data_IF_166928462994
#
_entry.id   IF_166928462994
#
_cell.length_a   1.000
_cell.length_b   1.000
_cell.length_c   1.000
_cell.angle_alpha   90.00
_cell.angle_beta   90.00
_cell.angle_gamma   90.00
#
_symmetry.space_group_name_H-M   'P 1'
#
loop_
_entity.id
_entity.type
_entity.pdbx_description
1 polymer ?
#
# COMPACT_ATOMS: atom_id res chain seq x y z
N UNK A 1 -20.09 -2.02 -6.87
CA UNK A 1 -19.97 -3.45 -6.88
C UNK A 1 -20.58 -3.94 -6.06
N UNK A 2 -21.34 -3.71 -4.86
CA UNK A 2 -22.15 -4.47 -4.51
C UNK A 2 -23.27 -4.61 -4.34
N UNK A 3 -23.71 -2.87 -4.65
CA UNK A 3 -25.24 -2.65 -5.02
C UNK A 3 -25.38 -3.24 -6.61
N UNK A 4 -24.18 -3.33 -7.23
CA UNK A 4 -25.10 -3.91 -8.40
C UNK A 4 -24.74 -4.91 -8.77
N UNK A 5 -24.01 -5.71 -7.65
CA UNK A 5 -23.81 -7.48 -7.91
C UNK A 5 -25.61 -7.93 -7.18
N UNK A 6 -25.94 -7.09 -6.24
CA UNK A 6 -27.49 -7.15 -5.35
C UNK A 6 -28.30 -6.87 -6.47
N UNK A 7 -28.44 -6.09 -7.12
CA UNK A 7 -29.14 -5.43 -7.98
C UNK A 7 -30.04 -6.13 -9.12
N UNK A 8 -28.33 -7.21 -9.53
CA UNK A 8 -28.56 -8.21 -10.64
C UNK A 8 -28.63 -9.31 -9.96
N UNK A 9 -28.54 -9.70 -8.91
CA UNK A 9 -28.69 -11.08 -8.63
C UNK A 9 -30.14 -10.87 -7.97
N UNK A 10 -31.01 -9.53 -7.62
CA UNK A 10 -32.58 -9.94 -7.37
C UNK A 10 -33.06 -10.16 -8.81
N UNK A 11 -32.84 -9.11 -9.84
CA UNK A 11 -33.26 -9.13 -11.28
C UNK A 11 -33.56 -10.71 -11.87
N UNK A 12 -32.07 -11.53 -11.50
CA UNK A 12 -32.02 -12.91 -12.00
C UNK A 12 -33.23 -13.52 -11.24
N UNK A 13 -32.95 -13.61 -10.33
CA UNK A 13 -33.99 -14.43 -9.65
C UNK A 13 -35.41 -14.25 -9.83
N UNK A 14 -35.72 -12.63 -9.77
CA UNK A 14 -36.94 -12.37 -9.89
C UNK A 14 -37.52 -12.74 -11.14
N UNK A 15 -36.56 -12.45 -12.47
CA UNK A 15 -37.03 -13.08 -14.01
C UNK A 15 -37.25 -14.70 -13.78
N UNK A 16 -36.80 -15.43 -13.14
CA UNK A 16 -36.65 -16.67 -13.10
C UNK A 16 -37.99 -17.58 -12.55
N UNK A 17 -38.42 -16.46 -11.13
CA UNK A 17 -39.60 -17.04 -10.85
C UNK A 17 -40.75 -16.12 -11.65
N UNK A 18 -40.89 -15.18 -12.36
CA UNK A 18 -41.66 -14.70 -13.19
C UNK A 18 -41.26 -14.74 -14.88
N UNK A 19 -41.06 -15.65 -15.32
CA UNK A 19 -40.40 -15.25 -17.01
C UNK A 19 -41.53 -15.06 -17.71
N UNK A 20 -42.60 -14.67 -17.31
CA UNK A 20 -43.93 -13.91 -18.37
C UNK A 20 -43.70 -12.39 -18.57
N UNK A 21 -42.96 -11.92 -17.09
CA UNK A 21 -42.43 -10.18 -17.00
C UNK A 21 -41.54 -10.01 -17.75
N UNK A 22 -40.55 -10.69 -18.60
CA UNK A 22 -39.42 -10.55 -19.68
C UNK A 22 -39.96 -10.30 -20.78
N UNK A 23 -39.43 -9.33 -21.34
CA UNK A 23 -40.24 -8.42 -22.54
C UNK A 23 -38.93 -7.94 -23.32
N UNK A 24 -38.64 -8.61 -24.88
CA UNK A 24 -37.35 -8.11 -25.26
C UNK A 24 -37.89 -7.08 -26.12
N UNK A 25 -37.80 -5.57 -25.73
CA UNK A 25 -37.84 -4.71 -25.75
C UNK A 25 -36.69 -4.24 -26.91
N UNK A 26 -36.75 -3.73 -28.07
CA UNK A 26 -35.73 -2.76 -28.64
C UNK A 26 -34.37 -3.82 -29.01
N UNK A 27 -34.46 -4.78 -29.32
CA UNK A 27 -33.23 -6.08 -29.47
C UNK A 27 -32.03 -5.21 -30.16
N UNK A 28 -32.47 -3.87 -31.20
CA UNK A 28 -31.29 -3.19 -31.83
C UNK A 28 -30.97 -2.50 -30.98
N UNK A 29 -31.72 -2.02 -30.23
CA UNK A 29 -30.78 -1.21 -29.16
C UNK A 29 -30.46 -1.38 -28.18
N UNK A 30 -30.37 -2.66 -27.80
CA UNK A 30 -29.88 -3.41 -27.06
C UNK A 30 -28.54 -4.06 -27.68
N UNK A 31 -28.17 -4.61 -28.68
CA UNK A 31 -27.30 -4.76 -29.60
C UNK A 31 -26.48 -3.66 -29.77
N UNK A 32 -26.66 -2.37 -29.87
CA UNK A 32 -25.80 -1.50 -30.39
C UNK A 32 -25.14 -0.82 -29.35
N UNK A 33 -25.98 -1.25 -28.12
CA UNK A 33 -25.42 -0.77 -26.94
C UNK A 33 -24.74 -1.58 -26.52
N UNK A 34 -24.42 -2.92 -26.58
CA UNK A 34 -24.25 -3.63 -26.59
C UNK A 34 -22.34 -4.28 -26.91
N UNK A 35 -22.45 -3.91 -28.03
CA UNK A 35 -21.19 -3.74 -29.03
C UNK A 35 -20.42 -2.31 -28.59
N UNK A 36 -21.39 -1.38 -28.27
CA UNK A 36 -20.45 0.05 -28.12
C UNK A 36 -19.47 -0.06 -26.81
N UNK A 37 -20.30 -0.94 -25.79
CA UNK A 37 -19.73 -0.84 -24.65
C UNK A 37 -19.17 -1.91 -24.39
N UNK A 38 -18.66 -3.00 -25.45
CA UNK A 38 -17.82 -4.02 -25.89
C UNK A 38 -16.36 -3.46 -25.99
N UNK A 39 -16.44 -2.53 -26.90
CA UNK A 39 -15.75 -1.53 -27.36
C UNK A 39 -14.39 -0.86 -26.67
N UNK A 40 -15.48 0.01 -25.72
CA UNK A 40 -15.10 0.86 -24.50
C UNK A 40 -14.22 0.27 -23.71
N UNK A 41 -14.85 -0.55 -23.39
CA UNK A 41 -14.51 -1.62 -21.98
C UNK A 41 -13.34 -2.69 -22.40
N UNK A 42 -13.06 -2.76 -23.64
CA UNK A 42 -12.18 -3.62 -24.46
C UNK A 42 -10.69 -2.74 -24.86
N UNK A 43 -11.11 -1.55 -24.85
CA UNK A 43 -10.05 -0.47 -24.80
C UNK A 43 -9.30 -0.09 -23.95
N UNK A 44 -10.00 0.21 -22.51
CA UNK A 44 -10.33 0.48 -21.29
C UNK A 44 -9.39 -0.94 -21.03
N UNK A 45 -9.83 -1.87 -20.92
CA UNK A 45 -8.92 -3.04 -20.34
C UNK A 45 -7.71 -3.26 -21.00
N UNK A 46 -7.56 -2.73 -22.21
CA UNK A 46 -5.94 -2.46 -22.69
C UNK A 46 -4.70 -1.94 -22.47
N UNK A 47 -6.00 -0.78 -22.24
CA UNK A 47 -4.80 0.17 -21.07
C UNK A 47 -4.52 0.08 -19.88
N UNK A 48 -5.21 -0.17 -18.97
CA UNK A 48 -4.99 -0.65 -18.21
C UNK A 48 -4.15 -1.74 -17.86
N UNK A 49 -4.04 -3.27 -18.79
CA UNK A 49 -3.02 -4.09 -18.94
C UNK A 49 -1.97 -3.75 -18.84
N UNK A 50 -1.46 -2.70 -19.98
CA UNK A 50 -0.53 -2.31 -20.40
C UNK A 50 0.07 -1.55 -19.12
N UNK A 51 -0.76 -0.65 -18.35
CA UNK A 51 -0.16 0.27 -16.99
C UNK A 51 0.72 -0.91 -16.14
N UNK A 52 -0.30 -2.04 -15.64
CA UNK A 52 -0.04 -3.10 -14.67
C UNK A 52 1.02 -3.84 -15.58
N UNK A 53 1.42 -4.24 -16.49
CA UNK A 53 2.23 -4.89 -17.39
C UNK A 53 3.60 -4.16 -17.14
N UNK A 54 3.85 -2.46 -17.78
CA UNK A 54 4.66 -2.11 -17.33
C UNK A 54 5.20 -1.85 -15.77
N UNK A 55 4.35 -1.87 -14.89
CA UNK A 55 4.78 -1.59 -13.72
C UNK A 55 5.31 -2.56 -13.12
N UNK A 56 4.67 -4.28 -13.44
CA UNK A 56 5.34 -5.27 -12.96
C UNK A 56 6.41 -5.66 -13.51
N UNK A 57 7.15 -5.37 -15.17
CA UNK A 57 8.47 -4.80 -15.76
C UNK A 57 9.32 -4.20 -15.18
N UNK A 58 9.10 -2.96 -14.41
CA UNK A 58 9.72 -2.20 -13.72
C UNK A 58 10.33 -2.73 -12.72
N UNK A 59 9.40 -3.46 -11.80
CA UNK A 59 9.31 -3.56 -9.97
C UNK A 59 10.53 -5.42 -10.24
N UNK A 60 10.21 -5.94 -11.61
CA UNK A 60 10.83 -7.24 -11.64
C UNK A 60 9.78 -8.11 -11.23
N UNK A 61 9.08 -8.06 -10.97
CA UNK A 61 8.06 -8.79 -10.71
C UNK A 61 7.17 -9.82 -12.05
N UNK A 62 6.75 -11.27 -11.77
CA UNK A 62 6.30 -11.83 -12.73
C UNK A 62 4.44 -10.80 -12.58
N UNK A 63 3.80 -11.01 -13.93
CA UNK A 63 2.34 -10.32 -14.29
C UNK A 63 1.48 -11.22 -12.57
N UNK A 64 1.76 -12.37 -12.43
CA UNK A 64 0.45 -13.04 -11.61
C UNK A 64 0.96 -12.43 -10.38
N UNK A 65 2.44 -12.00 -9.85
CA UNK A 65 2.81 -12.04 -8.64
C UNK A 65 2.77 -10.27 -8.09
N UNK A 66 2.78 -9.59 -9.74
CA UNK A 66 2.18 -8.36 -9.24
C UNK A 66 0.83 -7.81 -9.09
N UNK A 67 0.28 -8.73 -9.73
CA UNK A 67 -1.10 -9.30 -9.27
C UNK A 67 -1.89 -8.94 -7.62
N UNK A 68 -0.88 -10.06 -7.48
CA UNK A 68 -1.66 -10.97 -5.43
C UNK A 68 -0.63 -9.78 -4.95
N UNK A 69 0.63 -9.53 -5.19
CA UNK A 69 1.72 -8.54 -4.17
C UNK A 69 2.06 -7.32 -4.70
N UNK A 70 2.04 -6.78 -5.75
CA UNK A 70 2.50 -5.94 -6.45
C UNK A 70 2.42 -4.55 -5.63
N UNK A 71 2.69 -3.32 -5.45
CA UNK A 71 2.91 -2.18 -4.66
C UNK A 71 1.77 -1.42 -5.08
N UNK A 72 1.06 -1.06 -6.33
CA UNK A 72 -0.16 -0.46 -6.81
C UNK A 72 -1.27 -1.41 -6.66
N UNK A 73 -2.23 -1.32 -5.65
CA UNK A 73 -3.34 -1.57 -5.58
C UNK A 73 -4.74 -1.66 -6.44
N UNK A 74 -4.66 -0.12 -6.80
CA UNK A 74 -5.02 0.98 -7.54
C UNK A 74 -5.42 0.24 -8.81
N UNK A 75 -4.17 0.06 -9.48
CA UNK A 75 -3.51 -0.42 -10.85
C UNK A 75 -4.37 -1.37 -11.08
N UNK A 76 -4.55 -2.57 -9.85
CA UNK A 76 -4.74 -3.91 -9.92
C UNK A 76 -6.42 -3.72 -10.05
N UNK A 77 -6.87 -3.00 -9.35
CA UNK A 77 -8.69 -3.00 -8.97
C UNK A 77 -9.23 -2.47 -10.60
N UNK A 78 -8.55 -1.49 -11.04
CA UNK A 78 -8.79 -1.19 -12.08
C UNK A 78 -9.12 -1.88 -13.54
N UNK A 79 -7.38 -2.35 -13.63
CA UNK A 79 -7.86 -3.97 -14.22
C UNK A 79 -8.63 -5.05 -14.20
N UNK A 80 -8.89 -5.19 -13.09
CA UNK A 80 -10.25 -6.24 -13.05
C UNK A 80 -11.55 -5.42 -13.05
N UNK A 81 -11.49 -4.47 -12.64
CA UNK A 81 -12.64 -3.89 -12.75
C UNK A 81 -13.11 -3.66 -14.42
N UNK A 82 -12.08 -3.59 -15.44
CA UNK A 82 -12.52 -3.27 -16.97
C UNK A 82 -12.90 -5.00 -17.21
N UNK A 83 -11.70 -5.69 -16.98
CA UNK A 83 -11.68 -7.17 -16.90
C UNK A 83 -13.45 -7.58 -16.62
N UNK A 84 -14.34 -7.57 -15.63
CA UNK A 84 -14.54 -7.76 -15.08
C UNK A 84 -16.19 -7.08 -16.38
N UNK A 85 -16.24 -6.34 -16.55
CA UNK A 85 -17.48 -5.58 -17.29
C UNK A 85 -16.96 -5.94 -18.62
N UNK A 86 -15.63 -6.37 -19.28
CA UNK A 86 -15.63 -6.90 -20.49
C UNK A 86 -16.14 -7.90 -20.73
N UNK A 87 -16.42 -9.05 -19.71
CA UNK A 87 -16.63 -10.23 -19.62
C UNK A 87 -18.05 -10.10 -19.21
N UNK A 88 -18.81 -8.96 -18.55
CA UNK A 88 -20.32 -9.04 -17.98
C UNK A 88 -20.83 -9.01 -19.52
N UNK A 89 -19.88 -8.16 -20.05
CA UNK A 89 -21.17 -7.90 -21.66
C UNK A 89 -20.95 -9.11 -22.43
N UNK A 90 -20.08 -9.55 -22.45
CA UNK A 90 -19.80 -10.94 -23.40
C UNK A 90 -21.12 -11.96 -22.65
N UNK A 91 -21.31 -12.33 -21.73
CA UNK A 91 -22.35 -13.04 -20.86
C UNK A 91 -23.56 -12.42 -20.98
N UNK A 92 -23.69 -10.83 -21.08
CA UNK A 92 -25.10 -10.40 -21.75
C UNK A 92 -25.23 -10.29 -22.82
N UNK A 93 -24.26 -10.58 -24.30
CA UNK A 93 -24.47 -10.51 -25.50
C UNK A 93 -24.73 -12.01 -25.69
N UNK A 94 -24.13 -12.70 -24.84
CA UNK A 94 -24.42 -14.59 -25.56
C UNK A 94 -25.82 -15.15 -24.89
N UNK A 95 -26.61 -14.65 -23.49
CA UNK A 95 -27.54 -14.94 -22.89
C UNK A 95 -28.82 -14.10 -23.93
N UNK A 96 -28.23 -12.55 -24.24
CA UNK A 96 -29.47 -12.39 -25.08
C UNK A 96 -29.51 -12.48 -26.52
N UNK A 97 -28.42 -13.17 -27.04
CA UNK A 97 -28.19 -14.23 -28.30
C UNK A 97 -29.34 -15.50 -27.58
N UNK A 98 -29.01 -15.95 -27.05
CA UNK A 98 -29.68 -17.07 -26.82
C UNK A 98 -31.14 -16.66 -26.23
N UNK A 99 -31.97 -15.67 -26.17
CA UNK A 99 -33.02 -15.70 -25.38
C UNK A 99 -33.43 -15.05 -27.08
N UNK A 100 -32.94 -14.57 -28.10
CA UNK A 100 -33.62 -14.28 -29.38
C UNK A 100 -33.73 -15.53 -30.63
N UNK A 101 -32.91 -16.14 -30.03
CA UNK A 101 -32.91 -17.69 -31.04
C UNK A 101 -34.00 -18.56 -30.28
N UNK A 102 -34.02 -19.02 -29.06
CA UNK A 102 -35.09 -19.65 -28.30
C UNK A 102 -36.20 -19.16 -27.95
N UNK A 103 -36.60 -18.15 -27.93
CA UNK A 103 -37.39 -17.33 -27.10
C UNK A 103 -37.56 -17.47 -25.90
N UNK A 104 -36.79 -18.34 -25.25
CA UNK A 104 -37.17 -18.76 -23.67
C UNK A 104 -36.30 -17.70 -22.91
N UNK A 105 -37.13 -16.90 -21.91
CA UNK A 105 -36.55 -16.23 -20.66
C UNK A 105 -35.44 -16.62 -19.95
N UNK A 106 -35.18 -17.81 -19.69
CA UNK A 106 -35.03 -18.22 -19.01
C UNK A 106 -33.06 -17.99 -19.26
N UNK A 107 -32.90 -17.44 -20.48
CA UNK A 107 -31.24 -17.41 -20.55
C UNK A 107 -31.33 -15.74 -20.04
N UNK A 108 -32.41 -14.94 -20.24
CA UNK A 108 -31.49 -13.47 -19.43
C UNK A 108 -31.60 -13.50 -17.92
N UNK A 109 -32.46 -14.15 -17.33
CA UNK A 109 -31.99 -14.98 -15.90
C UNK A 109 -30.80 -15.64 -15.50
N UNK A 110 -29.88 -16.68 -16.14
CA UNK A 110 -29.00 -16.74 -16.13
C UNK A 110 -27.75 -15.78 -16.24
N UNK A 111 -28.20 -15.14 -17.41
CA UNK A 111 -27.31 -13.88 -17.51
C UNK A 111 -27.08 -13.29 -16.51
N UNK A 112 -28.18 -12.66 -15.92
CA UNK A 112 -27.61 -12.16 -14.52
C UNK A 112 -27.54 -12.54 -13.68
N UNK A 113 -27.79 -13.68 -13.02
CA UNK A 113 -27.38 -14.69 -12.59
C UNK A 113 -25.51 -14.57 -12.04
N UNK A 114 -25.24 -15.03 -13.58
CA UNK A 114 -23.90 -15.31 -13.85
C UNK A 114 -22.81 -13.97 -13.89
N UNK A 115 -23.33 -12.49 -14.29
CA UNK A 115 -22.96 -11.30 -14.28
C UNK A 115 -23.12 -10.70 -12.34
N UNK A 116 -23.93 -11.42 -11.80
CA UNK A 116 -24.07 -11.29 -10.42
C UNK A 116 -22.63 -12.08 -9.66
N UNK A 117 -22.80 -13.03 -9.68
CA UNK A 117 -21.46 -13.79 -9.78
C UNK A 117 -20.27 -13.22 -9.75
N UNK A 118 -19.88 -13.10 -11.03
CA UNK A 118 -18.71 -12.59 -11.56
C UNK A 118 -18.43 -11.27 -10.76
N UNK A 119 -19.32 -9.88 -10.56
CA UNK A 119 -19.18 -8.84 -10.04
C UNK A 119 -19.09 -9.23 -7.92
N UNK A 120 -19.67 -10.01 -7.87
CA UNK A 120 -19.58 -10.68 -5.94
C UNK A 120 -18.16 -11.07 -6.17
N UNK A 121 -17.28 -12.14 -7.03
CA UNK A 121 -16.33 -12.64 -7.31
C UNK A 121 -15.28 -11.53 -7.21
N UNK A 122 -15.25 -10.54 -8.13
CA UNK A 122 -14.35 -9.31 -8.17
C UNK A 122 -14.30 -8.04 -6.85
N UNK A 123 -15.62 -8.09 -6.65
CA UNK A 123 -16.22 -6.87 -5.01
C UNK A 123 -14.59 -8.04 -4.01
N UNK A 124 -15.09 -9.14 -4.05
CA UNK A 124 -14.55 -9.64 -2.65
C UNK A 124 -12.93 -9.24 -2.94
N UNK A 125 -12.67 -9.92 -3.96
CA UNK A 125 -11.01 -9.78 -4.30
C UNK A 125 -10.92 -8.27 -4.11
N UNK A 126 -11.16 -7.06 -4.47
CA UNK A 126 -10.74 -5.68 -4.31
C UNK A 126 -11.20 -5.57 -2.70
N UNK A 127 -11.96 -5.89 -1.72
CA UNK A 127 -11.58 -5.59 -0.54
C UNK A 127 -10.78 -6.30 0.54
N UNK A 128 -10.23 -7.67 -0.15
CA UNK A 128 -9.17 -8.03 0.24
C UNK A 128 -7.99 -7.57 0.17
N UNK A 129 -7.96 -7.33 -1.45
CA UNK A 129 -6.45 -6.36 -1.53
C UNK A 129 -6.71 -5.23 -0.84
N UNK A 130 -7.66 -4.42 -1.08
CA UNK A 130 -7.39 -2.96 -0.15
C UNK A 130 -7.55 -2.90 1.56
N UNK A 131 -8.21 -4.12 1.74
CA UNK A 131 -7.85 -3.86 3.50
C UNK A 131 -6.25 -4.09 3.68
N UNK A 132 -5.38 -5.27 3.14
CA UNK A 132 -3.81 -4.91 3.17
C UNK A 132 -3.14 -3.69 2.71
N UNK A 133 -3.79 -3.25 1.54
CA UNK A 133 -3.50 -1.93 1.66
C UNK A 133 -3.48 -0.79 2.67
N UNK A 134 -4.79 -0.83 3.25
CA UNK A 134 -5.59 0.05 4.40
C UNK A 134 -4.27 -0.26 5.79
N UNK A 135 -4.29 -1.29 5.54
CA UNK A 135 -3.48 -2.08 6.95
C UNK A 135 -2.13 -1.58 7.21
N UNK A 136 -1.31 -1.33 6.20
CA UNK A 136 0.00 -1.05 6.09
C UNK A 136 0.27 -2.64 5.76
N UNK A 137 1.13 -2.64 4.74
CA UNK A 137 1.98 -3.91 3.77
C UNK A 137 3.65 -3.81 5.00
N UNK A 138 3.37 -4.95 5.17
CA UNK A 138 5.13 -5.05 5.96
C UNK A 138 6.05 -4.95 4.70
N UNK A 139 6.87 -4.40 5.30
CA UNK A 139 7.84 -3.99 3.79
C UNK A 139 8.63 -5.48 3.82
N UNK A 140 9.32 -5.52 2.77
CA UNK A 140 9.98 -6.89 2.41
C UNK A 140 11.51 -7.07 3.01
N UNK A 141 11.14 -7.85 3.65
CA UNK A 141 12.42 -8.48 4.65
C UNK A 141 14.22 -7.85 4.45
N UNK A 142 14.79 -7.99 3.15
CA UNK A 142 15.54 -7.95 2.85
C UNK A 142 15.88 -6.01 3.06
N UNK A 143 14.66 -5.50 2.44
CA UNK A 143 14.95 -3.55 2.92
C UNK A 143 14.74 -3.36 4.60
N UNK A 144 14.39 -4.27 5.45
CA UNK A 144 13.70 -3.96 6.73
C UNK A 144 15.34 -4.24 7.12
N UNK A 145 16.09 -4.98 6.48
CA UNK A 145 17.30 -5.86 7.28
C UNK A 145 18.72 -4.74 6.94
N UNK A 146 18.29 -4.35 5.81
CA UNK A 146 19.37 -3.25 5.22
C UNK A 146 19.07 -1.92 6.09
N UNK A 147 18.04 -1.93 6.21
CA UNK A 147 17.99 -0.72 7.60
C UNK A 147 18.74 -0.69 8.62
N UNK A 148 17.85 -1.71 9.16
CA UNK A 148 18.58 -2.64 10.64
C UNK A 148 20.34 -2.59 10.73
N UNK A 149 20.72 -3.25 9.69
CA UNK A 149 22.34 -3.21 9.10
C UNK A 149 22.96 -2.18 9.20
N UNK A 150 22.17 -0.89 8.61
CA UNK A 150 22.64 0.47 8.87
C UNK A 150 22.86 1.07 10.48
N UNK A 151 21.80 0.78 10.76
CA UNK A 151 21.74 1.33 12.50
C UNK A 151 22.75 0.32 13.31
N UNK A 152 22.86 -0.94 13.49
CA UNK A 152 23.39 -1.96 14.02
C UNK A 152 24.84 -1.01 13.75
N UNK A 153 25.68 -0.78 12.89
CA UNK A 153 27.20 -0.33 12.40
C UNK A 153 27.10 1.02 12.75
N UNK A 154 26.27 1.21 13.38
CA UNK A 154 26.25 3.17 14.12
C UNK A 154 26.87 2.90 15.56
N UNK A 155 28.02 3.62 15.83
CA UNK A 155 28.43 3.29 17.15
C UNK A 155 27.79 4.46 18.17
N UNK A 156 27.04 5.09 17.66
CA UNK A 156 26.11 6.08 18.36
C UNK A 156 24.83 4.89 19.35
N UNK A 157 24.90 3.66 18.65
CA UNK A 157 23.67 3.03 18.85
C UNK A 157 24.32 1.59 19.84
N UNK A 158 23.98 1.23 20.74
CA UNK A 158 23.78 0.34 21.73
C UNK A 158 23.03 -0.80 21.02
N UNK A 159 22.09 -0.53 21.04
CA UNK A 159 20.85 -1.64 20.80
C UNK A 159 19.64 -1.73 19.91
N UNK A 160 19.51 -2.10 19.08
CA UNK A 160 17.72 -1.56 18.43
C UNK A 160 16.26 -2.77 19.01
N UNK A 161 15.58 -1.94 19.42
CA UNK A 161 14.49 -2.67 19.67
C UNK A 161 12.96 -2.29 18.60
N UNK A 162 11.79 -3.41 19.16
CA UNK A 162 10.95 -3.18 18.22
C UNK A 162 10.39 -2.63 17.15
N UNK A 163 11.26 -3.06 16.16
CA UNK A 163 11.45 -2.64 14.42
C UNK A 163 10.18 -2.37 14.08
N UNK A 164 9.48 -1.72 13.58
CA UNK A 164 8.33 -1.50 12.31
C UNK A 164 8.80 -0.86 11.04
N UNK A 165 8.72 -1.63 9.91
CA UNK A 165 8.36 -1.14 8.82
C UNK A 165 6.92 -0.99 7.87
N UNK A 166 6.23 -0.34 7.20
CA UNK A 166 5.10 0.18 6.88
C UNK A 166 5.03 0.50 5.41
N UNK A 167 4.42 -0.10 4.18
CA UNK A 167 4.35 1.01 3.33
C UNK A 167 3.46 1.54 3.58
N UNK A 168 3.32 2.90 3.84
CA UNK A 168 2.08 3.82 3.29
C UNK A 168 1.77 4.16 1.98
N UNK A 169 2.34 3.63 0.76
CA UNK A 169 2.02 3.91 -0.49
C UNK A 169 2.88 3.88 -1.78
N UNK A 170 2.55 3.78 -3.09
CA UNK A 170 3.40 3.29 -3.75
C UNK A 170 4.94 3.85 -3.76
N UNK A 171 5.17 4.52 -2.96
CA UNK A 171 6.49 5.64 -2.86
C UNK A 171 6.68 5.90 -1.38
N UNK A 172 6.20 5.48 -0.69
CA UNK A 172 6.71 5.66 0.90
C UNK A 172 6.34 5.02 1.75
N UNK A 173 7.59 4.76 2.08
CA UNK A 173 7.92 3.41 3.42
C UNK A 173 7.86 4.82 4.94
N UNK A 174 7.01 4.22 5.75
CA UNK A 174 7.40 4.48 7.07
C UNK A 174 8.44 3.12 7.94
N UNK A 175 9.38 3.75 8.93
CA UNK A 175 10.14 3.09 9.48
C UNK A 175 9.94 3.41 10.99
N UNK A 176 10.08 2.83 11.96
CA UNK A 176 9.92 3.28 13.38
C UNK A 176 10.51 2.12 13.86
N UNK A 177 11.79 3.02 14.71
CA UNK A 177 12.01 1.81 16.11
C UNK A 177 12.40 2.22 17.21
N UNK A 178 12.18 1.57 18.15
CA UNK A 178 13.01 1.87 19.65
C UNK A 178 14.33 1.54 19.80
N UNK A 179 15.01 2.83 19.84
CA UNK A 179 16.98 2.90 20.06
C UNK A 179 17.18 3.09 21.37
N UNK A 180 18.28 1.77 21.56
CA UNK A 180 19.15 2.14 23.19
C UNK A 180 20.39 2.61 22.53
N UNK A 181 20.55 4.15 23.18
CA UNK A 181 22.31 4.84 22.81
C UNK A 181 22.88 4.89 23.66
N UNK A 182 24.50 4.94 23.09
CA UNK A 182 25.36 4.33 23.49
C UNK A 182 25.70 5.94 24.28
N UNK A 183 25.31 5.98 25.64
CA UNK A 183 25.44 7.27 26.44
C UNK A 183 27.09 8.07 25.91
N UNK A 184 28.07 6.97 26.17
CA UNK A 184 29.48 7.17 26.17
C UNK A 184 29.84 8.12 25.02
N UNK A 185 29.35 6.96 23.68
CA UNK A 185 30.31 7.70 22.63
C UNK A 185 29.29 8.84 22.16
N UNK A 186 27.90 9.49 22.89
CA UNK A 186 27.79 10.46 23.05
C UNK A 186 28.10 11.70 23.41
N UNK A 187 28.49 11.61 24.49
CA UNK A 187 29.48 12.05 25.44
C UNK A 187 30.90 12.33 24.71
N UNK A 188 31.46 11.27 24.55
CA UNK A 188 33.39 11.39 23.90
C UNK A 188 32.73 12.71 22.43
N UNK A 189 31.58 12.29 21.96
CA UNK A 189 31.81 13.01 20.86
C UNK A 189 31.72 15.05 21.17
N UNK A 190 30.74 14.93 22.23
CA UNK A 190 30.37 16.42 22.40
C UNK A 190 31.69 16.40 23.26
N UNK A 191 32.42 16.25 24.24
CA UNK A 191 33.96 16.47 24.43
C UNK A 191 35.14 16.67 23.67
N UNK A 192 35.15 16.18 22.63
CA UNK A 192 35.80 15.95 21.73
C UNK A 192 35.79 17.74 20.85
N UNK A 193 34.76 18.20 21.06
CA UNK A 193 34.05 19.50 20.65
C UNK A 193 34.91 20.47 21.43
N UNK A 194 34.74 20.21 22.92
CA UNK A 194 35.16 21.06 24.06
C UNK A 194 36.85 21.40 24.19
N UNK A 195 37.46 22.49 24.78
CA UNK A 195 38.52 22.79 25.14
C UNK A 195 38.66 22.11 27.01
N UNK A 196 38.84 20.79 26.65
CA UNK A 196 39.00 20.01 28.27
C UNK A 196 39.77 20.93 29.22
N UNK A 197 41.11 21.62 28.89
CA UNK A 197 41.85 22.67 29.60
C UNK A 197 41.00 23.72 29.92
N UNK A 198 40.13 24.44 29.55
CA UNK A 198 40.01 25.17 29.88
C UNK A 198 38.50 24.62 30.39
N UNK A 199 37.73 23.82 30.31
CA UNK A 199 36.70 23.46 31.28
C UNK A 199 36.88 22.91 32.49
N UNK A 200 38.17 21.94 32.52
CA UNK A 200 39.00 21.69 34.00
C UNK A 200 39.18 22.75 34.84
N UNK A 201 39.23 24.09 34.09
CA UNK A 201 39.74 24.87 35.03
C UNK A 201 38.99 25.86 35.32
N UNK A 202 37.63 25.95 34.75
CA UNK A 202 36.53 26.69 35.37
C UNK A 202 35.67 25.83 36.03
N UNK A 203 35.37 24.34 36.10
CA UNK A 203 34.97 23.19 37.01
C UNK A 203 35.43 23.43 38.26
N UNK A 204 36.85 23.22 38.29
CA UNK A 204 37.46 22.69 39.66
C UNK A 204 37.77 24.17 40.54
N UNK A 205 37.09 25.23 40.21
CA UNK A 205 37.52 26.39 41.03
C UNK A 205 36.38 26.36 42.30
N UNK A 206 35.10 25.72 42.27
CA UNK A 206 34.22 26.01 43.26
C UNK A 206 32.96 24.42 43.14
N UNK A 207 32.35 24.18 44.47
CA UNK A 207 31.97 22.99 44.69
C UNK A 207 30.06 23.32 43.58
N UNK A 208 29.78 24.75 43.66
CA UNK A 208 28.86 25.84 43.13
C UNK A 208 29.17 25.32 41.65
N UNK A 209 30.08 25.53 40.93
CA UNK A 209 30.47 25.70 39.76
C UNK A 209 29.95 24.34 39.40
N UNK A 210 30.41 23.45 39.62
CA UNK A 210 30.70 21.54 39.50
C UNK A 210 29.28 21.09 39.58
N UNK A 211 28.51 21.62 40.24
CA UNK A 211 26.68 21.84 40.59
C UNK A 211 26.31 22.35 38.97
N UNK A 212 26.69 23.62 38.88
CA UNK A 212 26.27 24.50 37.42
C UNK A 212 26.33 23.29 35.91
N UNK A 213 27.91 23.38 36.13
CA UNK A 213 28.11 22.37 34.85
C UNK A 213 27.44 21.02 34.87
N UNK A 214 27.24 20.74 35.78
CA UNK A 214 26.76 19.02 35.73
C UNK A 214 25.23 19.16 35.06
N UNK A 215 24.48 20.44 35.54
CA UNK A 215 23.39 20.31 34.62
C UNK A 215 23.12 21.10 33.35
N UNK A 216 24.18 21.79 32.99
CA UNK A 216 24.61 22.52 31.30
C UNK A 216 25.23 21.37 30.62
N UNK A 217 25.90 20.39 31.07
CA UNK A 217 26.34 18.79 30.58
C UNK A 217 25.28 18.17 30.32
N UNK A 218 24.27 17.78 31.28
CA UNK A 218 23.02 16.98 31.37
C UNK A 218 22.37 17.71 29.98
N UNK A 219 22.11 18.53 29.66
CA UNK A 219 21.09 19.42 29.02
C UNK A 219 22.06 19.30 27.19
N UNK A 220 23.87 19.65 27.46
CA UNK A 220 24.16 19.27 26.43
C UNK A 220 24.13 17.62 25.72
N UNK A 221 23.86 17.19 26.55
CA UNK A 221 24.17 15.33 25.99
C UNK A 221 22.79 15.66 25.86
N UNK A 222 21.30 15.74 26.36
CA UNK A 222 19.94 15.59 25.64
C UNK A 222 20.05 16.45 24.14
N UNK A 223 20.63 17.27 23.82
CA UNK A 223 20.75 18.02 22.67
C UNK A 223 21.46 17.39 21.57
N UNK A 224 22.77 16.92 22.17
CA UNK A 224 23.45 15.66 21.64
C UNK A 224 23.06 14.91 20.96
N UNK A 225 21.98 13.85 22.09
CA UNK A 225 20.79 12.88 21.22
C UNK A 225 20.32 13.07 20.26
N UNK A 226 19.69 14.41 20.40
CA UNK A 226 18.78 14.92 19.55
C UNK A 226 19.63 14.87 17.94
N UNK A 227 20.43 15.62 18.10
CA UNK A 227 21.45 15.62 16.55
C UNK A 227 21.93 14.29 16.12
N UNK A 228 22.00 13.83 17.11
CA UNK A 228 22.41 12.15 16.60
C UNK A 228 21.13 11.76 16.16
N UNK A 229 20.00 11.29 16.39
CA UNK A 229 18.57 10.92 15.95
C UNK A 229 18.52 11.87 14.87
N UNK A 230 18.46 12.99 14.45
CA UNK A 230 18.20 13.80 12.97
C UNK A 230 19.19 13.33 12.06
N UNK A 231 20.25 12.95 12.64
CA UNK A 231 21.85 12.51 11.88
C UNK A 231 21.80 11.12 11.20
N UNK A 232 21.07 10.34 11.78
CA UNK A 232 20.91 8.65 11.91
C UNK A 232 19.44 8.82 10.79
N UNK A 233 18.75 9.56 11.09
CA UNK A 233 17.35 9.38 10.17
C UNK A 233 17.61 9.85 9.05
N UNK A 234 18.49 10.95 8.94
CA UNK A 234 18.62 11.59 7.53
C UNK A 234 19.64 10.63 6.96
N UNK A 235 20.82 9.64 7.35
CA UNK A 235 21.21 9.14 6.61
C UNK A 235 20.19 7.85 5.52
N UNK A 236 19.05 7.39 6.88
CA UNK A 236 18.48 6.23 6.61
C UNK A 236 18.09 6.69 5.32
N UNK A 237 17.04 7.87 5.22
CA UNK A 237 16.46 8.56 4.17
C UNK A 237 17.51 9.20 3.39
N UNK A 238 18.63 9.14 2.99
CA UNK A 238 19.57 9.31 2.16
C UNK A 238 20.02 8.26 1.53
N UNK A 239 20.14 6.65 2.27
CA UNK A 239 20.23 5.45 1.50
C UNK A 239 19.30 4.78 0.98
N UNK A 240 17.92 4.90 1.59
CA UNK A 240 16.64 4.61 1.00
C UNK A 240 15.95 5.74 1.14
N UNK A 241 15.66 6.22 -0.35
CA UNK A 241 15.11 7.19 -0.39
C UNK A 241 13.04 7.20 -0.43
N UNK A 242 12.86 5.71 -0.27
CA UNK A 242 11.48 5.28 -0.23
C UNK A 242 11.19 5.60 1.61
N UNK A 243 11.89 5.23 2.33
CA UNK A 243 11.84 5.80 3.54
C UNK A 243 11.89 7.41 4.01
N UNK A 244 10.58 7.58 3.52
CA UNK A 244 10.44 9.33 3.74
C UNK A 244 9.91 9.65 5.18
N UNK A 245 9.30 8.84 5.90
CA UNK A 245 9.21 9.05 7.63
C UNK A 245 9.95 7.74 8.34
N UNK A 246 10.78 7.99 8.61
CA UNK A 246 12.24 7.84 9.95
C UNK A 246 11.86 8.39 11.11
N UNK A 247 11.86 7.31 11.97
CA UNK A 247 10.71 8.03 13.27
C UNK A 247 11.87 6.92 14.33
N UNK A 248 12.58 7.44 14.96
CA UNK A 248 13.76 6.65 15.85
C UNK A 248 13.19 7.25 17.10
N UNK A 249 12.93 6.15 18.14
CA UNK A 249 12.84 6.59 19.52
C UNK A 249 13.83 6.13 20.42
N UNK A 250 13.69 7.08 21.40
CA UNK A 250 14.99 6.45 23.10
C UNK A 250 13.80 5.44 23.50
N UNK A 251 14.48 3.99 24.19
CA UNK A 251 14.06 3.56 24.81
C UNK A 251 13.98 3.77 26.30
#
# INVERSE_FOLDING_TARGET
FFLGCGFTLYHGVHSLMHPEDVKLVAIEIAGGVLLFSFLLESWTLWVAYKAVKESAESTSMSFGQYMKEGPDPMAVAVLLEDAAAVFGVIIASVCIGLFVLTGNPIWDAIGSILIAILLGVVAIFLVIKNRKALLGQTVNSALQQEIIDMLEADPAIESIHDVKATIMGADSLRFKAEIDFDGKAIAERWLSSQDIAQLHREVSTDQDRFHVFLREYGEHICEAMGDEIDRIEEKIKKAVPTAKHVDLETE
#
